data_IF_241123735462
#
_entry.id   IF_241123735462
#
_cell.length_a   1.000
_cell.length_b   1.000
_cell.length_c   1.000
_cell.angle_alpha   90.00
_cell.angle_beta   90.00
_cell.angle_gamma   90.00
#
_symmetry.space_group_name_H-M   'P 1'
#
loop_
_entity.id
_entity.type
_entity.pdbx_description
1 polymer ?
#
# COMPACT_ATOMS: atom_id res chain seq x y z
N UNK A 1 13.38 -0.98 8.49
CA UNK A 1 12.50 0.34 8.47
C UNK A 1 13.73 1.70 8.84
N UNK A 2 14.51 0.79 10.22
CA UNK A 2 15.18 2.37 10.76
C UNK A 2 16.90 1.65 10.15
N UNK A 3 18.04 1.25 9.83
CA UNK A 3 18.12 1.08 8.94
C UNK A 3 18.40 1.03 7.50
N UNK A 4 17.77 2.19 7.15
CA UNK A 4 17.86 2.97 5.47
C UNK A 4 17.61 4.05 5.97
N UNK A 5 16.09 4.25 5.70
CA UNK A 5 15.46 5.62 6.40
C UNK A 5 16.10 6.63 7.10
N UNK A 6 16.60 6.14 8.01
CA UNK A 6 17.11 7.09 9.13
C UNK A 6 18.55 7.28 9.01
N UNK A 7 19.42 6.06 8.13
CA UNK A 7 21.08 6.54 8.20
C UNK A 7 21.59 7.39 8.33
N UNK A 8 21.00 8.73 7.74
CA UNK A 8 21.42 9.84 7.83
C UNK A 8 21.14 10.69 9.10
N UNK A 9 20.58 10.13 10.10
CA UNK A 9 20.19 10.32 11.75
C UNK A 9 21.38 9.61 12.36
N UNK A 10 22.01 10.39 14.02
CA UNK A 10 22.32 9.88 14.34
C UNK A 10 21.73 8.37 15.23
N UNK A 11 22.26 7.64 15.68
CA UNK A 11 21.81 6.45 16.44
C UNK A 11 20.88 6.56 17.51
N UNK A 12 21.20 7.15 18.54
CA UNK A 12 20.50 7.77 19.68
C UNK A 12 18.91 8.39 19.08
N UNK A 13 19.59 9.14 18.11
CA UNK A 13 18.40 10.37 17.71
C UNK A 13 17.14 8.91 17.02
N UNK A 14 17.70 8.09 15.97
CA UNK A 14 16.60 7.18 15.83
C UNK A 14 16.17 6.54 16.61
N UNK A 15 16.21 6.18 18.23
CA UNK A 15 15.80 5.83 18.91
C UNK A 15 14.78 6.29 19.73
N UNK A 16 15.06 7.94 19.64
CA UNK A 16 14.06 9.11 19.84
C UNK A 16 12.76 8.61 19.02
N UNK A 17 12.66 9.37 17.73
CA UNK A 17 12.23 9.03 16.97
C UNK A 17 11.01 7.84 16.77
N UNK A 18 11.73 6.77 16.72
CA UNK A 18 11.47 6.05 16.81
C UNK A 18 10.24 5.59 17.60
N UNK A 19 10.13 6.17 18.99
CA UNK A 19 9.42 5.89 20.07
C UNK A 19 8.50 6.40 19.89
N UNK A 20 8.73 8.07 19.75
CA UNK A 20 7.41 9.18 19.70
C UNK A 20 6.32 8.72 18.06
N UNK A 21 7.19 7.95 17.32
CA UNK A 21 6.34 6.90 15.71
C UNK A 21 5.40 6.35 16.56
N UNK A 22 5.89 5.56 17.16
CA UNK A 22 5.13 4.49 18.09
C UNK A 22 4.08 4.34 18.39
N UNK A 23 4.54 5.45 19.73
CA UNK A 23 3.56 6.30 20.98
C UNK A 23 2.29 6.85 20.08
N UNK A 24 2.94 7.29 18.81
CA UNK A 24 2.16 8.73 17.92
C UNK A 24 0.78 7.70 17.40
N UNK A 25 1.17 6.34 17.01
CA UNK A 25 0.66 5.66 15.81
C UNK A 25 -0.31 4.76 17.29
N UNK A 26 0.48 4.00 18.07
CA UNK A 26 -0.57 3.65 19.23
C UNK A 26 -1.62 4.31 19.50
N UNK A 27 -1.78 5.70 20.10
CA UNK A 27 -2.47 6.27 20.93
C UNK A 27 -3.64 6.39 19.71
N UNK A 28 -2.83 6.79 18.51
CA UNK A 28 -4.40 7.39 17.33
C UNK A 28 -4.77 5.97 17.06
N UNK A 29 -4.47 4.61 17.17
CA UNK A 29 -5.01 3.43 16.56
C UNK A 29 -5.83 3.36 18.00
N UNK A 30 -5.21 3.33 19.09
CA UNK A 30 -6.47 3.17 19.93
C UNK A 30 -7.86 4.58 20.45
N UNK A 31 -7.18 5.72 20.49
CA UNK A 31 -8.63 6.49 20.34
C UNK A 31 -9.62 6.30 18.89
N UNK A 32 -9.28 5.77 17.76
CA UNK A 32 -10.12 6.14 16.43
C UNK A 32 -10.96 4.35 16.92
N UNK A 33 -10.13 3.62 17.54
CA UNK A 33 -10.97 2.09 18.24
C UNK A 33 -9.88 0.94 17.29
N UNK A 34 -9.54 1.55 16.47
CA UNK A 34 -8.28 0.07 15.48
C UNK A 34 -7.91 -0.64 16.60
N UNK A 35 -7.24 0.33 17.39
CA UNK A 35 -6.64 -0.55 18.36
C UNK A 35 -6.80 -1.33 19.40
N UNK A 36 -8.42 -1.32 19.18
CA UNK A 36 -8.87 -2.15 20.17
C UNK A 36 -9.28 -3.64 19.69
N UNK A 37 -8.88 -4.15 18.68
CA UNK A 37 -9.40 -4.99 17.62
C UNK A 37 -7.71 -6.29 18.01
N UNK A 38 -8.39 -7.32 18.15
CA UNK A 38 -6.92 -8.13 18.05
C UNK A 38 -6.31 -8.35 17.09
N UNK A 39 -5.26 -9.11 17.18
CA UNK A 39 -4.80 -9.06 16.09
C UNK A 39 -5.29 -10.43 14.80
N UNK A 40 -6.14 -11.13 14.88
CA UNK A 40 -6.83 -12.06 14.49
C UNK A 40 -7.83 -10.90 13.40
N UNK A 41 -8.37 -10.46 14.46
CA UNK A 41 -9.90 -9.53 13.71
C UNK A 41 -9.00 -8.47 12.73
N UNK A 42 -7.68 -7.95 13.15
CA UNK A 42 -7.04 -6.99 11.78
C UNK A 42 -6.49 -8.06 10.67
N UNK A 43 -6.17 -9.31 10.77
CA UNK A 43 -5.69 -10.21 9.85
C UNK A 43 -6.92 -10.74 8.83
N UNK A 44 -8.27 -10.54 9.51
CA UNK A 44 -9.60 -10.83 8.54
C UNK A 44 -9.91 -9.38 7.69
N UNK A 45 -9.69 -8.11 8.84
CA UNK A 45 -10.12 -6.77 7.74
C UNK A 45 -9.15 -6.62 6.98
N UNK A 46 -8.03 -7.17 7.20
CA UNK A 46 -6.53 -7.00 5.84
C UNK A 46 -6.98 -7.48 5.09
N UNK A 47 -7.56 -8.89 4.88
CA UNK A 47 -7.88 -9.53 3.79
C UNK A 47 -9.28 -9.02 2.84
N UNK A 48 -10.08 -9.01 4.17
CA UNK A 48 -11.55 -8.18 3.58
C UNK A 48 -11.14 -6.75 2.92
N UNK A 49 -10.23 -5.77 3.28
CA UNK A 49 -10.38 -4.39 2.87
C UNK A 49 -9.49 -4.82 1.22
N UNK A 50 -8.53 -5.64 1.22
CA UNK A 50 -8.08 -5.91 0.05
C UNK A 50 -8.84 -6.77 -0.90
N UNK A 51 -10.06 -7.52 -0.58
CA UNK A 51 -10.84 -8.52 -1.21
C UNK A 51 -11.69 -7.50 -2.06
N UNK A 52 -12.68 -6.30 -1.02
CA UNK A 52 -13.11 -5.58 -1.63
C UNK A 52 -12.23 -4.29 -2.94
N UNK A 53 -11.19 -4.20 -2.64
CA UNK A 53 -10.58 -3.24 -3.86
C UNK A 53 -10.12 -3.90 -4.83
N UNK A 54 -9.98 -5.54 -4.68
CA UNK A 54 -9.78 -6.25 -5.61
C UNK A 54 -11.02 -6.02 -6.98
N UNK A 55 -12.31 -6.43 -5.95
CA UNK A 55 -13.51 -6.40 -6.48
C UNK A 55 -13.79 -5.28 -7.34
N UNK A 56 -13.73 -4.00 -6.74
CA UNK A 56 -13.64 -2.54 -7.50
C UNK A 56 -12.50 -2.53 -8.73
N UNK A 57 -11.36 -2.97 -8.30
CA UNK A 57 -10.53 -2.46 -9.60
C UNK A 57 -10.81 -3.75 -10.90
N UNK A 58 -11.49 -5.00 -10.39
CA UNK A 58 -11.12 -5.95 -11.22
C UNK A 58 -12.60 -4.83 -11.99
N UNK A 59 -13.74 -5.02 -11.82
CA UNK A 59 -15.12 -4.04 -12.54
C UNK A 59 -13.96 -2.90 -13.50
N UNK A 60 -13.54 -1.74 -12.45
CA UNK A 60 -13.24 -1.41 -13.58
C UNK A 60 -11.99 -1.24 -14.92
N UNK A 61 -11.00 -2.21 -14.41
CA UNK A 61 -10.47 -2.83 -15.26
C UNK A 61 -10.97 -3.26 -16.94
N UNK A 62 -12.39 -3.47 -16.73
CA UNK A 62 -13.10 -4.03 -17.93
C UNK A 62 -13.00 -2.73 -18.38
N UNK A 63 -13.57 -1.63 -18.59
CA UNK A 63 -13.02 -0.41 -18.61
C UNK A 63 -12.06 0.23 -19.54
N UNK A 64 -10.89 -0.49 -19.18
CA UNK A 64 -9.37 -0.07 -19.80
C UNK A 64 -9.29 -0.72 -21.40
N UNK A 65 -8.88 0.19 -21.97
CA UNK A 65 -9.23 0.39 -23.86
C UNK A 65 -8.01 -0.76 -24.10
N UNK A 66 -7.08 -1.28 -23.31
CA UNK A 66 -5.93 -2.39 -23.60
C UNK A 66 -5.37 -2.32 -21.97
N UNK A 67 -4.02 -3.41 -22.21
CA UNK A 67 -2.99 -3.88 -21.23
C UNK A 67 -2.35 -3.31 -20.66
N UNK A 68 -2.50 -1.97 -20.71
CA UNK A 68 -1.13 -0.94 -20.91
C UNK A 68 -1.93 0.61 -20.45
N UNK A 69 -2.93 0.66 -20.88
CA UNK A 69 -3.81 2.02 -20.18
C UNK A 69 -3.56 2.02 -18.70
N UNK A 70 -3.80 2.96 -17.79
CA UNK A 70 -4.20 3.11 -17.10
C UNK A 70 -5.67 2.83 -16.48
N UNK A 71 -6.22 2.25 -15.46
CA UNK A 71 -7.52 2.33 -15.53
C UNK A 71 -7.87 2.99 -13.89
N UNK A 72 -9.05 3.70 -13.56
CA UNK A 72 -9.08 4.73 -12.47
C UNK A 72 -10.03 3.64 -11.55
N UNK A 73 -9.59 3.84 -9.81
CA UNK A 73 -10.51 3.47 -9.42
C UNK A 73 -11.83 3.67 -9.05
N UNK A 74 -12.39 4.57 -9.50
CA UNK A 74 -13.74 5.03 -9.60
C UNK A 74 -14.25 4.56 -11.01
N UNK A 75 -13.48 4.70 -12.06
CA UNK A 75 -14.07 4.24 -13.66
C UNK A 75 -14.21 5.86 -14.17
N UNK A 76 -13.17 6.53 -13.76
CA UNK A 76 -13.43 7.96 -14.43
C UNK A 76 -12.75 7.95 -15.79
N UNK A 77 -12.59 9.09 -16.71
CA UNK A 77 -11.50 9.37 -17.82
C UNK A 77 -10.00 9.75 -17.26
N UNK A 78 -9.51 9.96 -15.94
CA UNK A 78 -8.63 10.67 -15.28
C UNK A 78 -8.45 10.07 -14.30
N UNK A 79 -7.07 10.04 -13.61
CA UNK A 79 -6.94 9.85 -12.02
C UNK A 79 -7.59 11.31 -11.37
N UNK A 80 -7.77 10.68 -9.72
CA UNK A 80 -8.00 11.49 -8.87
C UNK A 80 -7.35 11.04 -7.72
N UNK A 81 -8.03 11.42 -6.52
CA UNK A 81 -6.83 11.79 -5.49
C UNK A 81 -7.37 10.18 -4.68
N UNK A 82 -8.26 9.92 -5.11
CA UNK A 82 -8.78 8.31 -4.68
C UNK A 82 -7.36 7.07 -5.15
N UNK A 83 -7.13 7.23 -6.29
CA UNK A 83 -6.28 6.77 -7.50
C UNK A 83 -4.80 6.61 -6.67
N UNK A 84 -4.73 8.19 -6.58
CA UNK A 84 -3.27 8.09 -5.85
C UNK A 84 -3.14 7.37 -4.60
N UNK A 85 -4.13 7.60 -3.41
CA UNK A 85 -4.23 6.84 -2.39
C UNK A 85 -3.68 5.65 -2.90
N UNK A 86 -5.12 4.71 -3.75
CA UNK A 86 -4.73 3.29 -3.80
C UNK A 86 -3.53 2.75 -4.42
N UNK A 87 -3.19 3.77 -5.33
CA UNK A 87 -1.45 3.52 -5.76
C UNK A 87 -0.52 3.55 -4.22
N UNK A 88 -0.70 4.32 -3.64
CA UNK A 88 0.70 4.30 -2.97
C UNK A 88 0.22 3.42 -1.77
N UNK A 89 -0.57 2.92 -1.46
CA UNK A 89 -1.33 1.89 -0.32
C UNK A 89 -0.87 0.56 -1.15
N UNK A 90 -0.91 0.51 -2.63
CA UNK A 90 -0.83 -1.09 -3.58
C UNK A 90 1.05 -0.82 -2.98
N UNK A 91 1.77 0.30 -3.91
CA UNK A 91 3.25 0.10 -4.40
C UNK A 91 3.83 0.23 -2.42
N UNK A 92 3.41 0.49 -1.68
CA UNK A 92 3.88 0.49 -0.27
C UNK A 92 3.66 -0.45 0.44
N UNK A 93 2.82 -1.51 -0.18
CA UNK A 93 2.86 -2.66 0.48
C UNK A 93 3.43 -3.52 -0.13
N UNK A 94 3.68 -3.79 -1.31
CA UNK A 94 5.13 -4.38 -2.08
C UNK A 94 6.18 -3.72 -2.20
N UNK A 95 6.53 -2.70 -1.60
CA UNK A 95 7.95 -2.18 -1.52
C UNK A 95 8.38 -2.38 -0.25
N UNK A 96 7.05 -2.37 0.89
CA UNK A 96 7.29 -2.49 2.43
C UNK A 96 7.97 -3.98 2.89
N UNK A 97 9.28 -3.82 3.37
CA UNK A 97 9.81 -5.60 4.09
C UNK A 97 9.12 -5.64 5.68
N UNK A 98 8.61 -4.91 5.98
CA UNK A 98 8.43 -4.84 7.47
C UNK A 98 6.77 -5.33 7.46
N UNK A 99 5.91 -5.29 6.30
CA UNK A 99 4.61 -5.85 6.75
C UNK A 99 4.03 -6.79 5.11
N UNK A 100 5.26 -8.48 5.54
CA UNK A 100 5.09 -9.20 4.54
C UNK A 100 3.71 -9.77 4.46
N UNK A 101 3.06 -9.85 5.16
CA UNK A 101 1.69 -9.85 5.11
C UNK A 101 0.74 -9.82 4.23
N UNK A 102 0.68 -8.15 4.05
CA UNK A 102 0.18 -7.30 3.22
C UNK A 102 0.93 -7.95 2.13
N UNK A 103 2.08 -7.67 1.36
CA UNK A 103 2.68 -8.04 0.52
C UNK A 103 2.41 -9.52 -0.15
N UNK A 104 1.81 -10.37 0.97
CA UNK A 104 1.46 -11.70 -0.08
C UNK A 104 0.04 -11.25 -0.08
N UNK A 105 -1.13 -10.96 0.55
CA UNK A 105 -2.59 -10.68 0.18
C UNK A 105 -2.25 -9.96 -1.06
N UNK A 106 -1.82 -8.64 -1.39
CA UNK A 106 -1.66 -7.63 -2.17
C UNK A 106 -1.18 -8.77 -3.80
N UNK A 107 -0.14 -9.36 -3.79
CA UNK A 107 0.46 -10.50 -4.69
C UNK A 107 -0.80 -11.50 -5.37
N UNK A 108 -1.27 -12.11 -3.96
CA UNK A 108 -2.39 -12.49 -4.44
C UNK A 108 -3.56 -12.32 -5.37
N UNK A 109 -3.68 -11.33 -5.40
CA UNK A 109 -4.84 -10.33 -6.38
C UNK A 109 -4.18 -9.77 -7.70
N UNK A 110 -4.13 -10.27 -8.45
CA UNK A 110 -3.19 -10.02 -9.87
C UNK A 110 -3.94 -8.67 -10.49
N UNK A 111 -5.20 -8.08 -10.19
CA UNK A 111 -5.82 -6.39 -10.57
C UNK A 111 -5.05 -5.70 -10.25
N UNK A 112 -4.56 -5.65 -8.33
CA UNK A 112 -3.82 -5.04 -7.77
C UNK A 112 -2.64 -4.17 -8.52
N UNK A 113 -1.54 -5.46 -9.11
CA UNK A 113 -0.35 -5.42 -9.26
C UNK A 113 -0.57 -4.71 -10.71
N UNK A 114 -1.09 -5.28 -11.51
CA UNK A 114 -1.43 -4.69 -12.99
C UNK A 114 -2.18 -2.82 -12.70
N UNK A 115 -2.98 -2.82 -11.59
CA UNK A 115 -3.20 -1.55 -11.57
C UNK A 115 -2.01 -0.88 -11.18
N UNK A 116 -1.06 -1.49 -9.85
CA UNK A 116 -0.26 -0.38 -9.43
C UNK A 116 1.20 0.28 -10.72
N UNK A 117 1.04 -1.30 -11.31
CA UNK A 117 1.82 -1.19 -12.34
C UNK A 117 1.99 -0.23 -13.64
N UNK A 118 0.45 -0.16 -14.16
CA UNK A 118 0.37 0.64 -15.19
C UNK A 118 0.24 2.01 -14.64
N UNK A 119 0.08 2.13 -13.61
CA UNK A 119 0.07 3.80 -12.48
C UNK A 119 1.82 3.68 -12.86
N UNK A 120 2.96 3.23 -12.36
CA UNK A 120 4.07 3.12 -12.19
C UNK A 120 4.54 3.58 -13.79
N UNK A 121 4.31 3.03 -14.41
CA UNK A 121 5.43 3.17 -16.01
C UNK A 121 4.55 4.27 -16.58
N UNK A 122 3.17 4.85 -16.09
CA UNK A 122 2.94 5.83 -16.86
C UNK A 122 3.50 6.79 -16.37
N UNK A 123 3.46 7.29 -14.71
CA UNK A 123 3.79 8.32 -13.84
C UNK A 123 5.42 8.32 -13.42
N UNK A 124 5.95 6.87 -13.06
CA UNK A 124 6.80 7.02 -12.34
C UNK A 124 8.08 6.17 -12.72
N UNK A 125 8.09 6.38 -14.55
CA UNK A 125 8.97 5.32 -15.62
C UNK A 125 10.48 5.41 -14.93
N UNK A 126 10.80 6.51 -14.63
CA UNK A 126 12.20 6.99 -14.11
C UNK A 126 12.69 6.27 -12.46
N UNK A 127 11.50 5.46 -11.78
CA UNK A 127 11.85 5.06 -10.19
C UNK A 127 11.73 3.34 -10.86
N UNK A 128 12.47 2.75 -10.45
CA UNK A 128 12.37 1.35 -9.95
C UNK A 128 11.18 0.69 -9.62
N UNK A 129 10.57 -0.10 -10.11
CA UNK A 129 9.64 -0.88 -9.53
C UNK A 129 9.93 -1.72 -8.20
N UNK A 130 9.12 -2.06 -7.59
CA UNK A 130 9.08 -2.48 -6.36
C UNK A 130 10.23 -3.85 -6.58
N UNK A 131 10.84 -4.10 -5.51
CA UNK A 131 12.07 -5.46 -5.51
C UNK A 131 10.92 -6.89 -5.57
N UNK A 132 11.21 -7.65 -6.53
CA UNK A 132 10.47 -9.06 -6.69
C UNK A 132 11.74 -9.02 -5.81
N UNK A 133 11.29 -10.37 -4.74
CA UNK A 133 11.91 -11.20 -4.02
C UNK A 133 12.63 -12.45 -4.67
N UNK A 134 14.12 -11.74 -4.14
CA UNK A 134 14.89 -12.98 -5.06
C UNK A 134 14.79 -13.99 -4.10
#
# INVERSE_FOLDING_TARGET
MRLGIMDAIPWLIQNLIGLLAYRGVTRTLYGQGTGRFSSKELAEFRRDVWGYVNALLSETRLTAPDLQTPFWVLGGKSPSEADATVFGFIASGLGCAAAPDSKGIIKSYPVLVDYAERIHYVYFEDYALWEEDA
#
